data_IF_033357206404
#
_entry.id   IF_033357206404
#
_cell.length_a   1.000
_cell.length_b   1.000
_cell.length_c   1.000
_cell.angle_alpha   90.00
_cell.angle_beta   90.00
_cell.angle_gamma   90.00
#
_symmetry.space_group_name_H-M   'P 1'
#
loop_
_entity.id
_entity.type
_entity.pdbx_description
1 polymer ?
#
# COMPACT_ATOMS: atom_id res chain seq x y z
N UNK A 1 -55.02 -74.20 9.71
CA UNK A 1 -54.48 -73.16 10.37
C UNK A 1 -53.28 -73.30 9.68
N UNK A 2 -52.78 -72.43 8.65
CA UNK A 2 -51.60 -72.25 7.93
C UNK A 2 -50.76 -71.10 8.49
N UNK A 3 -50.24 -71.03 9.19
CA UNK A 3 -49.45 -69.64 9.65
C UNK A 3 -48.11 -69.57 8.41
N UNK A 4 -48.67 -68.55 7.60
CA UNK A 4 -47.64 -67.74 6.92
C UNK A 4 -46.40 -66.99 7.75
N UNK A 5 -45.27 -66.95 7.93
CA UNK A 5 -44.40 -66.34 8.53
C UNK A 5 -43.86 -65.50 7.22
N UNK A 6 -43.45 -64.59 7.45
CA UNK A 6 -43.28 -63.53 6.45
C UNK A 6 -41.54 -62.97 7.30
N UNK A 7 -41.01 -63.42 6.88
CA UNK A 7 -39.69 -62.65 7.11
C UNK A 7 -38.90 -61.25 6.24
N UNK A 8 -39.12 -59.89 7.12
CA UNK A 8 -38.89 -59.19 6.21
C UNK A 8 -37.26 -58.86 6.54
N UNK A 9 -36.72 -59.08 5.22
CA UNK A 9 -34.61 -58.72 5.26
C UNK A 9 -34.83 -56.77 4.93
N UNK A 10 -34.53 -56.33 6.08
CA UNK A 10 -33.97 -54.20 5.63
C UNK A 10 -32.96 -54.50 5.70
N UNK A 11 -32.45 -54.30 3.83
CA UNK A 11 -31.36 -53.56 3.45
C UNK A 11 -30.94 -52.61 3.81
N UNK A 12 -29.90 -51.74 5.42
CA UNK A 12 -29.49 -50.48 5.27
C UNK A 12 -28.24 -50.22 4.23
N UNK A 13 -28.45 -49.92 3.13
CA UNK A 13 -27.33 -49.50 2.64
C UNK A 13 -26.99 -47.91 3.17
N UNK A 14 -25.77 -48.49 3.87
CA UNK A 14 -25.07 -47.35 4.47
C UNK A 14 -23.87 -46.73 3.28
N UNK A 15 -24.57 -45.40 3.09
CA UNK A 15 -24.00 -44.57 2.10
C UNK A 15 -22.31 -43.97 3.21
N UNK A 16 -21.05 -44.26 3.14
CA UNK A 16 -19.98 -43.88 3.71
C UNK A 16 -19.84 -42.66 2.90
N UNK A 17 -20.71 -41.30 3.22
CA UNK A 17 -19.53 -40.39 2.86
C UNK A 17 -18.21 -39.88 3.44
N UNK A 18 -17.07 -40.48 2.57
CA UNK A 18 -15.72 -40.36 3.10
C UNK A 18 -15.39 -39.02 2.67
N UNK A 19 -15.41 -38.24 4.13
CA UNK A 19 -15.54 -36.94 4.29
C UNK A 19 -13.66 -36.52 4.19
N UNK A 20 -12.68 -36.27 3.40
CA UNK A 20 -11.67 -36.54 2.83
C UNK A 20 -11.32 -35.06 3.61
N UNK A 21 -10.28 -35.31 4.78
CA UNK A 21 -9.85 -34.01 5.73
C UNK A 21 -9.44 -32.92 4.73
N UNK A 22 -9.81 -31.66 4.87
CA UNK A 22 -9.65 -30.84 4.23
C UNK A 22 -8.16 -30.05 4.67
N UNK A 23 -7.08 -30.71 4.18
CA UNK A 23 -5.42 -30.18 4.23
C UNK A 23 -5.88 -28.64 4.75
N UNK A 24 -5.65 -28.05 5.49
CA UNK A 24 -5.64 -27.10 5.49
C UNK A 24 -4.18 -26.57 5.00
N UNK A 25 -3.78 -26.12 3.68
CA UNK A 25 -3.12 -25.82 3.15
C UNK A 25 -2.39 -24.23 3.90
N UNK A 26 -1.03 -24.96 4.35
CA UNK A 26 -0.63 -23.74 5.09
C UNK A 26 -0.28 -22.32 4.58
N UNK A 27 -0.25 -22.54 3.08
CA UNK A 27 0.39 -21.42 2.51
C UNK A 27 2.12 -21.63 2.36
N UNK A 28 2.56 -21.02 1.53
CA UNK A 28 3.95 -20.93 1.11
C UNK A 28 4.39 -19.34 1.33
N UNK A 29 5.63 -19.14 1.22
CA UNK A 29 6.47 -17.94 1.83
C UNK A 29 7.22 -17.66 0.39
N UNK A 30 6.82 -15.94 0.00
CA UNK A 30 7.84 -15.91 -1.02
C UNK A 30 8.64 -14.61 -0.31
N UNK A 31 9.64 -14.40 -0.95
CA UNK A 31 10.82 -13.61 -0.21
C UNK A 31 11.84 -12.90 -1.39
N UNK A 32 12.52 -11.87 -1.42
CA UNK A 32 13.53 -11.48 -2.00
C UNK A 32 14.04 -10.06 -1.64
N UNK A 33 14.68 -9.68 -2.64
CA UNK A 33 14.94 -8.13 -2.58
C UNK A 33 14.44 -7.40 -3.82
N UNK A 34 13.70 -6.62 -3.75
CA UNK A 34 13.59 -5.32 -4.86
C UNK A 34 14.74 -4.41 -4.85
N UNK A 35 15.33 -4.05 -5.78
CA UNK A 35 16.46 -3.21 -6.42
C UNK A 35 15.83 -2.22 -7.42
N UNK A 36 16.50 -1.35 -7.53
CA UNK A 36 16.83 -0.06 -8.75
C UNK A 36 17.95 -0.17 -9.74
N UNK A 37 17.87 -0.15 -10.44
CA UNK A 37 19.01 -0.33 -11.96
C UNK A 37 18.97 1.04 -12.80
N UNK A 38 20.01 1.60 -12.82
CA UNK A 38 20.17 3.32 -13.20
C UNK A 38 20.55 4.03 -12.30
N UNK A 39 20.66 5.25 -12.83
CA UNK A 39 20.84 6.26 -12.50
C UNK A 39 19.49 6.60 -11.35
N UNK A 40 19.98 7.21 -10.10
CA UNK A 40 18.79 7.38 -9.49
C UNK A 40 18.87 9.08 -9.76
N UNK A 41 17.35 9.44 -10.25
CA UNK A 41 17.34 11.02 -10.70
C UNK A 41 17.19 11.89 -9.41
N UNK A 42 17.93 13.20 -9.31
CA UNK A 42 18.38 13.93 -8.62
C UNK A 42 16.69 14.80 -7.65
N UNK A 43 16.97 14.78 -6.81
CA UNK A 43 15.31 15.33 -5.82
C UNK A 43 14.86 16.10 -6.24
N UNK A 44 13.77 16.68 -6.43
CA UNK A 44 12.96 17.87 -7.17
C UNK A 44 13.24 19.07 -5.84
N UNK A 45 13.38 20.26 -5.96
CA UNK A 45 14.16 21.24 -5.38
C UNK A 45 12.57 22.19 -5.34
N UNK A 46 12.44 22.77 -4.22
CA UNK A 46 11.39 23.23 -3.84
C UNK A 46 11.85 24.59 -2.55
N UNK A 47 12.26 25.76 -3.32
CA UNK A 47 12.34 26.59 -2.18
C UNK A 47 11.18 27.17 -1.21
N UNK A 48 11.98 26.95 0.16
CA UNK A 48 10.70 27.42 1.25
C UNK A 48 10.10 28.76 1.07
N UNK A 49 10.50 29.53 0.73
CA UNK A 49 10.17 30.78 0.66
C UNK A 49 9.25 31.23 0.17
N UNK A 50 8.76 30.08 -1.08
CA UNK A 50 7.75 30.00 -2.11
C UNK A 50 6.29 29.31 -1.70
N UNK A 51 6.28 28.98 -0.55
CA UNK A 51 5.33 28.21 0.53
C UNK A 51 5.06 28.46 1.64
N UNK A 52 4.15 28.88 2.34
CA UNK A 52 3.25 29.44 3.47
C UNK A 52 4.04 28.35 4.79
N UNK A 53 4.22 28.69 5.31
CA UNK A 53 4.77 29.25 7.00
C UNK A 53 6.59 28.18 6.58
N UNK A 54 7.45 29.06 6.20
CA UNK A 54 8.52 28.43 5.53
C UNK A 54 9.44 28.17 6.76
N UNK A 55 9.40 28.80 7.65
CA UNK A 55 10.27 28.44 9.04
C UNK A 55 9.58 27.35 9.38
N UNK A 56 8.56 26.93 9.91
CA UNK A 56 8.40 25.79 10.19
C UNK A 56 8.57 24.69 9.30
N UNK A 57 8.35 24.88 7.86
CA UNK A 57 8.92 23.73 7.14
C UNK A 57 10.26 23.45 6.65
N UNK A 58 11.35 24.26 7.08
CA UNK A 58 12.46 24.53 6.92
C UNK A 58 12.99 23.73 8.57
N UNK A 59 12.05 22.88 9.58
CA UNK A 59 13.07 21.99 10.42
C UNK A 59 12.51 20.57 9.74
N UNK A 60 11.68 20.40 8.69
CA UNK A 60 11.95 19.17 8.04
C UNK A 60 13.66 18.42 7.96
N UNK A 61 14.30 17.78 7.88
CA UNK A 61 15.41 17.25 7.38
C UNK A 61 15.77 17.28 5.93
N UNK A 62 14.83 16.64 5.28
CA UNK A 62 14.74 16.89 3.72
C UNK A 62 14.84 18.10 3.24
N UNK A 63 16.57 18.72 3.64
CA UNK A 63 16.29 20.15 2.47
C UNK A 63 17.80 20.07 2.48
N UNK A 64 18.40 21.02 1.27
CA UNK A 64 19.58 21.41 0.97
C UNK A 64 20.45 22.03 2.29
N UNK A 65 21.74 21.60 2.17
CA UNK A 65 22.63 22.30 3.18
C UNK A 65 22.89 23.34 4.10
N UNK A 66 22.41 24.56 2.73
CA UNK A 66 22.34 26.16 3.53
C UNK A 66 20.48 26.26 3.97
N UNK A 67 20.05 24.74 3.83
CA UNK A 67 18.08 25.11 4.35
C UNK A 67 17.25 25.63 4.38
N UNK A 68 17.59 26.34 2.68
CA UNK A 68 16.37 27.12 2.08
C UNK A 68 15.67 26.61 0.63
N UNK A 69 16.28 25.12 1.08
CA UNK A 69 15.69 24.37 -0.48
C UNK A 69 15.16 23.12 0.28
N UNK A 70 13.92 22.76 -0.04
CA UNK A 70 13.29 21.47 0.57
C UNK A 70 13.39 20.62 -0.54
N UNK A 71 14.25 19.04 -0.09
CA UNK A 71 14.62 17.86 -1.38
C UNK A 71 13.67 16.80 -1.03
N UNK A 72 12.60 16.60 -2.49
CA UNK A 72 12.00 15.82 -2.32
C UNK A 72 12.71 14.63 -3.09
N UNK A 73 13.00 12.99 -2.44
CA UNK A 73 13.60 12.34 -3.11
C UNK A 73 12.57 11.38 -3.44
N UNK A 74 12.44 11.47 -4.83
CA UNK A 74 10.99 10.65 -5.29
C UNK A 74 11.66 9.51 -5.27
N UNK A 75 12.75 9.00 -6.02
CA UNK A 75 13.62 7.85 -5.74
C UNK A 75 14.62 7.44 -4.34
N UNK A 76 14.78 6.79 -3.29
CA UNK A 76 15.82 6.34 -2.93
C UNK A 76 16.81 5.27 -2.87
N UNK A 77 17.56 4.90 -2.70
CA UNK A 77 18.54 3.34 -2.72
C UNK A 77 19.30 3.31 -1.56
N UNK A 78 19.25 1.92 -0.83
CA UNK A 78 20.28 1.81 0.11
C UNK A 78 21.47 1.06 -0.58
N UNK A 79 22.34 1.18 0.19
CA UNK A 79 24.16 1.10 -0.51
C UNK A 79 23.96 -0.17 -1.43
N UNK A 80 23.39 -1.17 -1.58
CA UNK A 80 23.24 -2.54 -2.27
C UNK A 80 22.49 -2.34 -3.53
N UNK A 81 21.64 -1.01 -3.66
CA UNK A 81 21.12 -0.48 -4.19
C UNK A 81 19.07 -1.11 -4.44
N UNK A 82 18.96 -1.44 -2.98
CA UNK A 82 18.12 -1.93 -2.54
C UNK A 82 16.50 -0.50 -2.72
N UNK A 83 15.79 -0.91 -3.46
CA UNK A 83 14.91 0.25 -3.77
C UNK A 83 14.00 0.40 -2.34
N UNK A 84 14.12 1.94 -1.45
CA UNK A 84 13.12 1.67 -0.63
C UNK A 84 12.06 2.51 -1.26
N UNK A 85 10.70 2.01 -0.28
CA UNK A 85 9.16 2.37 -0.62
C UNK A 85 8.95 1.65 -1.92
N UNK A 86 9.58 0.45 -2.54
CA UNK A 86 8.43 -0.32 -3.21
C UNK A 86 7.66 -1.43 -2.34
N UNK A 87 6.75 -1.69 -3.21
CA UNK A 87 5.26 -2.30 -2.76
C UNK A 87 5.60 -3.36 -3.37
N UNK A 88 5.62 -4.56 -2.53
CA UNK A 88 5.50 -6.44 -3.45
C UNK A 88 4.23 -6.68 -3.03
N UNK A 89 3.72 -7.17 -4.03
CA UNK A 89 2.15 -7.74 -3.91
C UNK A 89 1.49 -9.15 -5.26
N UNK A 90 1.32 -9.89 -4.35
CA UNK A 90 0.50 -11.03 -5.32
C UNK A 90 -0.86 -10.14 -5.94
N UNK A 91 -1.23 -10.62 -7.46
CA UNK A 91 -1.93 -9.67 -8.48
C UNK A 91 -2.96 -10.34 -8.89
N UNK A 92 -3.16 -11.88 -8.97
CA UNK A 92 -3.97 -12.56 -9.25
C UNK A 92 -5.70 -12.95 -8.68
N UNK A 93 -5.15 -12.86 -7.59
CA UNK A 93 -5.98 -13.15 -6.54
C UNK A 93 -6.39 -12.01 -5.80
N UNK A 94 -8.09 -12.04 -6.08
CA UNK A 94 -8.95 -11.46 -5.76
C UNK A 94 -10.01 -11.98 -4.31
N UNK A 95 -9.08 -11.74 -2.84
CA UNK A 95 -10.61 -12.43 -1.99
C UNK A 95 -11.55 -11.32 -1.32
N UNK A 96 -12.79 -11.63 -1.85
CA UNK A 96 -13.51 -11.01 -1.78
C UNK A 96 -14.32 -10.37 0.16
N UNK A 97 -13.50 -12.02 0.19
CA UNK A 97 -14.22 -11.60 2.39
C UNK A 97 -13.21 -11.01 2.71
N UNK A 98 -11.65 -10.65 2.71
CA UNK A 98 -10.97 -10.07 3.17
C UNK A 98 -11.00 -8.16 2.55
N UNK A 99 -11.29 -8.28 1.60
CA UNK A 99 -11.63 -6.98 1.28
C UNK A 99 -13.06 -6.40 1.68
N UNK A 100 -14.05 -7.08 1.86
CA UNK A 100 -15.29 -7.15 2.91
C UNK A 100 -14.89 -6.56 4.42
N UNK A 101 -13.68 -7.30 4.77
CA UNK A 101 -13.10 -7.03 6.63
C UNK A 101 -12.42 -5.67 6.07
N UNK A 102 -11.68 -5.28 5.51
CA UNK A 102 -11.42 -3.68 5.24
C UNK A 102 -11.78 -3.20 4.75
N UNK A 103 -12.93 -3.18 4.87
CA UNK A 103 -13.77 -1.71 5.00
C UNK A 103 -14.62 -1.25 6.04
N UNK A 104 -13.53 -2.14 7.48
CA UNK A 104 -14.51 -1.46 8.32
C UNK A 104 -13.32 -0.98 8.89
N UNK A 105 -12.39 -1.32 8.84
CA UNK A 105 -11.05 -0.60 9.45
C UNK A 105 -9.93 0.15 8.56
N UNK A 106 -9.45 1.11 8.96
CA UNK A 106 -8.81 2.09 8.03
C UNK A 106 -7.49 1.16 7.79
N UNK A 107 -7.22 0.93 6.02
CA UNK A 107 -6.30 0.15 5.57
C UNK A 107 -5.22 0.88 5.27
N UNK A 108 -5.03 1.57 5.90
CA UNK A 108 -3.82 3.03 5.67
C UNK A 108 -4.00 4.08 6.52
N UNK A 109 -3.52 4.52 7.73
CA UNK A 109 -3.36 5.61 8.13
C UNK A 109 -2.15 6.44 7.53
N UNK A 110 -2.24 7.75 7.36
CA UNK A 110 -1.12 8.99 6.94
C UNK A 110 -1.32 9.73 7.78
N UNK A 111 0.01 10.44 8.16
CA UNK A 111 -0.24 11.49 9.04
C UNK A 111 0.94 12.64 8.59
N UNK A 112 0.35 13.96 8.93
CA UNK A 112 1.34 15.03 8.12
C UNK A 112 2.14 15.44 9.18
N UNK A 113 3.49 15.45 9.14
CA UNK A 113 4.12 15.94 10.29
C UNK A 113 5.61 16.50 9.57
N UNK A 114 5.94 17.74 10.17
CA UNK A 114 6.92 18.78 9.43
C UNK A 114 6.85 18.89 7.93
N UNK A 115 5.74 19.02 7.23
CA UNK A 115 5.74 19.24 6.43
C UNK A 115 5.79 17.95 5.37
N UNK A 116 5.37 16.69 5.56
CA UNK A 116 5.50 15.74 4.90
C UNK A 116 4.64 14.42 5.71
N UNK A 117 3.98 13.92 4.23
CA UNK A 117 2.71 13.19 4.66
C UNK A 117 3.49 11.55 4.93
N UNK A 118 3.29 10.99 6.15
CA UNK A 118 3.99 9.69 6.10
C UNK A 118 3.57 8.64 6.12
N UNK A 119 3.15 7.06 5.77
CA UNK A 119 4.17 6.70 4.94
C UNK A 119 4.41 7.51 3.29
N UNK A 120 5.67 7.20 2.66
CA UNK A 120 5.40 7.89 1.29
C UNK A 120 4.57 7.03 0.44
N UNK A 121 4.82 5.58 0.47
CA UNK A 121 4.33 4.84 -0.12
C UNK A 121 3.35 3.63 1.37
N UNK A 122 2.23 3.25 0.50
CA UNK A 122 1.48 2.21 1.02
C UNK A 122 0.58 1.62 0.31
N UNK A 123 -0.50 1.19 0.48
CA UNK A 123 -1.56 0.41 -0.19
C UNK A 123 -3.21 1.48 0.43
N UNK A 124 -3.85 0.31 -0.67
CA UNK A 124 -5.17 0.97 -0.51
C UNK A 124 -6.74 0.16 -0.79
N UNK A 125 -7.33 -0.18 -0.52
CA UNK A 125 -8.59 -1.22 -0.69
C UNK A 125 -9.97 -0.40 -1.42
N UNK A 126 -10.18 -0.67 -2.57
CA UNK A 126 -11.27 0.18 -3.46
C UNK A 126 -12.52 0.33 -2.15
N UNK A 127 -13.04 1.03 -1.94
CA UNK A 127 -14.15 1.47 -1.05
C UNK A 127 -13.93 0.92 0.50
N UNK A 128 -12.42 0.80 0.78
CA UNK A 128 -12.12 1.06 2.31
C UNK A 128 -11.76 2.29 2.47
N UNK A 129 -11.34 2.15 3.71
CA UNK A 129 -11.78 3.10 4.43
C UNK A 129 -10.34 3.89 4.55
N UNK A 130 -9.60 5.36 4.32
CA UNK A 130 -7.78 6.10 4.01
C UNK A 130 -8.56 6.94 5.13
N UNK A 131 -7.14 7.30 5.99
CA UNK A 131 -7.30 8.44 7.22
C UNK A 131 -6.05 9.08 7.10
N UNK A 132 -6.36 9.97 7.60
CA UNK A 132 -5.45 11.35 7.04
C UNK A 132 -5.06 12.05 8.45
N UNK A 133 -4.04 12.38 8.86
CA UNK A 133 -4.65 13.13 10.56
C UNK A 133 -3.06 14.58 10.19
N UNK A 134 -3.33 15.63 10.26
CA UNK A 134 -2.67 16.42 11.17
C UNK A 134 -1.84 16.73 12.23
N UNK A 135 -0.32 16.53 12.14
CA UNK A 135 0.31 16.22 13.70
C UNK A 135 0.86 17.39 13.71
N UNK A 136 1.11 18.55 12.76
CA UNK A 136 1.75 20.04 12.35
C UNK A 136 1.27 21.02 13.49
N UNK A 137 2.32 22.05 14.02
CA UNK A 137 1.62 22.99 15.01
C UNK A 137 2.92 23.96 15.03
N UNK A 138 2.90 25.15 14.86
CA UNK A 138 4.11 26.21 14.68
C UNK A 138 4.42 26.93 16.25
N UNK A 139 4.01 26.59 17.13
CA UNK A 139 4.11 27.17 18.62
C UNK A 139 4.56 28.38 18.21
N UNK A 140 5.80 29.04 18.05
CA UNK A 140 5.91 30.04 17.78
C UNK A 140 5.55 31.34 16.44
N UNK A 141 5.00 30.84 16.06
CA UNK A 141 4.26 31.52 14.81
C UNK A 141 2.55 31.80 15.34
N UNK A 142 2.08 32.72 15.92
CA UNK A 142 0.85 33.05 15.87
C UNK A 142 -0.38 33.11 14.65
N UNK A 143 -0.46 32.41 13.82
CA UNK A 143 -0.84 31.93 12.85
C UNK A 143 -1.24 30.64 12.74
N UNK A 144 -0.40 30.21 13.34
CA UNK A 144 0.31 28.71 13.34
C UNK A 144 0.14 27.83 14.28
N UNK A 145 -0.31 28.33 15.48
CA UNK A 145 0.40 27.75 16.67
C UNK A 145 -0.60 26.65 17.10
N UNK A 146 -2.08 26.92 16.81
CA UNK A 146 -2.72 25.96 16.87
C UNK A 146 -3.04 24.95 15.38
N UNK A 147 -2.62 24.87 14.74
CA UNK A 147 -1.78 23.77 13.67
C UNK A 147 -0.97 24.63 12.61
N UNK A 148 -0.56 23.79 11.76
CA UNK A 148 0.12 24.20 10.09
C UNK A 148 -1.25 23.72 9.38
N UNK A 149 -1.72 24.45 8.37
CA UNK A 149 -2.75 23.88 7.47
C UNK A 149 -2.29 23.28 6.43
N UNK A 150 -2.16 21.88 6.58
CA UNK A 150 -2.50 20.82 5.44
C UNK A 150 -3.61 20.76 4.61
N UNK A 151 -3.83 20.93 3.18
CA UNK A 151 -4.53 20.40 1.83
C UNK A 151 -4.32 18.74 1.69
N UNK A 152 -4.47 18.01 1.86
CA UNK A 152 -4.93 16.42 1.82
C UNK A 152 -5.42 16.39 0.58
N UNK A 153 -5.27 15.96 -0.81
CA UNK A 153 -6.04 16.11 -1.93
C UNK A 153 -5.86 14.76 -2.49
N UNK A 154 -6.15 13.89 -2.24
CA UNK A 154 -6.61 12.52 -3.27
C UNK A 154 -6.91 12.74 -4.28
N UNK A 155 -5.60 12.03 -5.63
CA UNK A 155 -6.13 11.70 -6.68
C UNK A 155 -6.01 10.11 -6.94
N UNK A 156 -7.05 10.02 -7.73
CA UNK A 156 -6.94 8.39 -8.87
C UNK A 156 -6.05 8.70 -9.95
N UNK A 157 -5.29 8.14 -10.28
CA UNK A 157 -3.97 8.48 -11.12
C UNK A 157 -3.45 7.29 -12.06
N UNK A 158 -3.63 7.26 -13.38
CA UNK A 158 -3.68 6.46 -14.64
C UNK A 158 -2.93 6.90 -15.54
N UNK A 159 -1.77 6.79 -15.49
CA UNK A 159 -0.58 7.57 -16.36
C UNK A 159 -0.95 9.39 -16.89
N UNK A 160 -0.88 9.91 -17.52
CA UNK A 160 -1.74 10.99 -17.58
C UNK A 160 -3.18 11.81 -17.39
N UNK A 161 -3.83 10.52 -16.79
CA UNK A 161 -5.15 11.16 -16.22
C UNK A 161 -5.09 10.80 -14.60
N UNK A 162 -6.08 11.45 -14.19
CA UNK A 162 -6.36 11.66 -12.80
C UNK A 162 -7.69 12.04 -12.80
N UNK A 163 -8.49 11.52 -11.65
CA UNK A 163 -9.62 12.53 -11.15
C UNK A 163 -9.44 12.66 -9.55
N UNK A 164 -9.89 13.72 -9.01
CA UNK A 164 -10.26 14.14 -7.28
C UNK A 164 -11.03 13.25 -6.94
N UNK A 165 -10.44 12.31 -5.58
CA UNK A 165 -11.28 11.62 -4.97
C UNK A 165 -11.96 12.29 -3.53
N UNK A 166 -10.85 13.10 -3.03
CA UNK A 166 -11.27 14.35 -2.43
C UNK A 166 -9.91 14.97 -2.06
N UNK A 167 -10.61 16.38 -1.62
CA UNK A 167 -9.97 17.34 -1.24
C UNK A 167 -10.47 17.87 -0.13
N UNK A 168 -9.77 18.17 1.25
CA UNK A 168 -10.03 18.31 2.49
C UNK A 168 -9.03 19.13 2.62
N UNK A 169 -8.79 20.30 3.53
CA UNK A 169 -7.89 20.88 4.58
C UNK A 169 -7.75 20.27 6.32
N UNK A 170 -7.12 19.95 6.50
CA UNK A 170 -6.69 19.87 7.86
C UNK A 170 -5.89 21.10 8.87
N UNK A 171 -6.65 22.05 9.34
CA UNK A 171 -6.16 23.45 9.21
C UNK A 171 -5.25 23.05 10.86
N UNK A 172 -5.90 22.62 11.92
CA UNK A 172 -5.32 22.50 13.33
C UNK A 172 -5.03 21.17 13.72
N UNK A 173 -3.80 20.80 14.44
CA UNK A 173 -2.82 19.62 14.76
C UNK A 173 -4.40 19.01 15.39
N UNK A 174 -4.60 17.56 14.70
CA UNK A 174 -5.36 16.69 15.68
C UNK A 174 -6.22 16.59 15.04
N UNK A 175 -6.56 17.60 13.80
CA UNK A 175 -7.50 17.43 12.59
C UNK A 175 -7.69 16.59 11.74
N UNK A 176 -8.51 15.55 11.61
CA UNK A 176 -8.39 14.41 10.61
C UNK A 176 -9.92 14.11 9.97
N UNK A 177 -9.28 13.03 8.84
CA UNK A 177 -10.65 12.46 8.02
C UNK A 177 -10.86 11.55 8.02
N UNK A 178 -11.38 10.74 7.66
CA UNK A 178 -11.80 9.17 7.50
C UNK A 178 -12.57 9.16 6.39
N UNK A 179 -12.34 9.14 5.44
CA UNK A 179 -13.00 8.14 3.78
C UNK A 179 -13.07 7.09 3.32
N UNK A 180 -14.18 6.59 2.82
CA UNK A 180 -14.00 5.82 1.84
C UNK A 180 -13.13 5.99 0.78
N UNK A 181 -12.85 5.18 -0.02
CA UNK A 181 -12.33 5.77 -1.53
C UNK A 181 -12.79 4.93 -2.30
N UNK A 182 -13.50 5.53 -3.66
CA UNK A 182 -13.96 5.27 -4.60
C UNK A 182 -12.48 5.44 -5.59
N UNK A 183 -11.80 4.38 -6.07
CA UNK A 183 -10.94 4.11 -7.17
C UNK A 183 -11.91 3.78 -8.61
N UNK A 184 -12.11 4.36 -9.25
CA UNK A 184 -12.74 4.29 -10.48
C UNK A 184 -11.85 3.82 -11.73
N UNK A 185 -10.42 4.12 -11.51
CA UNK A 185 -9.78 3.66 -12.34
C UNK A 185 -8.84 2.39 -11.81
N UNK A 186 -8.50 1.81 -10.63
CA UNK A 186 -7.93 0.66 -10.34
C UNK A 186 -8.02 -0.45 -10.91
N UNK A 187 -8.92 -0.85 -11.53
CA UNK A 187 -9.05 -1.88 -11.98
C UNK A 187 -8.15 -1.93 -13.27
N UNK A 188 -7.69 -0.48 -14.21
CA UNK A 188 -6.76 -0.48 -14.85
C UNK A 188 -5.56 -0.14 -14.61
N UNK A 189 -5.55 -0.50 -13.30
CA UNK A 189 -3.86 -0.47 -12.56
C UNK A 189 -3.68 1.08 -12.33
N UNK A 190 -4.75 1.94 -12.00
CA UNK A 190 -4.28 3.13 -11.22
C UNK A 190 -3.82 3.20 -10.06
N UNK A 191 -3.26 3.97 -9.73
CA UNK A 191 -2.52 4.46 -8.05
C UNK A 191 -3.67 5.77 -7.63
N UNK A 192 -3.40 5.50 -6.31
CA UNK A 192 -4.14 6.59 -5.62
C UNK A 192 -2.35 8.02 -5.06
N UNK A 193 -2.69 9.02 -5.39
CA UNK A 193 -2.03 9.76 -4.79
C UNK A 193 -2.22 11.15 -3.87
N UNK A 194 -1.76 10.99 -2.91
CA UNK A 194 -1.64 12.06 -1.84
C UNK A 194 -0.85 13.24 -2.43
N UNK A 195 -1.32 14.44 -2.11
CA UNK A 195 -0.57 15.58 -2.88
C UNK A 195 -1.02 17.14 -1.18
N UNK A 196 -0.43 17.78 -1.09
CA UNK A 196 -0.80 18.57 0.00
C UNK A 196 -0.97 20.26 -1.27
N UNK A 197 -1.95 20.40 -1.62
CA UNK A 197 -2.25 21.77 -2.12
C UNK A 197 -1.45 23.02 -2.12
N UNK A 198 -0.94 22.85 -0.44
CA UNK A 198 -0.44 24.20 -0.71
C UNK A 198 0.99 23.94 -0.42
N UNK A 199 1.36 22.76 -0.29
CA UNK A 199 3.17 22.55 -0.36
C UNK A 199 2.93 20.50 -1.71
N UNK A 200 3.94 21.18 -2.85
CA UNK A 200 3.70 20.60 -4.15
C UNK A 200 4.24 19.26 -3.61
N UNK A 201 5.23 19.28 -2.62
CA UNK A 201 6.34 18.29 -2.08
C UNK A 201 5.60 17.45 -0.76
N UNK A 202 5.04 17.81 -0.42
CA UNK A 202 4.06 16.63 0.55
C UNK A 202 3.59 15.69 -0.41
N UNK A 203 4.18 14.71 -0.56
CA UNK A 203 3.21 13.50 -1.51
C UNK A 203 3.46 12.14 -0.76
N UNK A 204 1.97 11.08 -0.87
CA UNK A 204 2.43 9.90 -0.84
C UNK A 204 1.36 9.05 -2.16
N UNK A 205 1.88 7.79 -1.84
CA UNK A 205 1.50 6.96 -3.00
C UNK A 205 0.82 5.81 -2.59
N UNK A 206 -0.62 5.19 -3.19
CA UNK A 206 -0.57 4.43 -2.60
C UNK A 206 -1.28 3.17 -3.70
N UNK A 207 -0.63 2.05 -3.71
CA UNK A 207 -1.11 0.51 -4.15
C UNK A 207 -2.03 0.18 -4.10
N UNK A 208 -3.55 -0.33 -4.92
CA UNK A 208 -4.49 -0.95 -4.94
C UNK A 208 -4.28 -2.25 -5.06
N UNK A 209 -4.80 -2.29 -3.80
CA UNK A 209 -4.77 -3.99 -3.65
C UNK A 209 -5.79 -4.39 -3.70
N UNK A 210 -6.36 -6.52 -3.64
CA UNK A 210 -7.01 -7.22 -4.17
C UNK A 210 -7.48 -8.44 -2.31
N UNK A 211 -6.13 -8.66 -2.03
CA UNK A 211 -5.92 -9.59 -0.95
C UNK A 211 -5.12 -9.03 -0.32
N UNK A 212 -4.87 -10.10 0.87
CA UNK A 212 -3.71 -9.66 1.85
C UNK A 212 -2.25 -9.89 1.43
N UNK A 213 -2.16 -10.19 0.48
CA UNK A 213 -0.32 -11.09 0.14
C UNK A 213 0.46 -9.77 -0.45
N UNK A 214 0.27 -8.67 0.54
CA UNK A 214 1.47 -7.30 -0.10
C UNK A 214 2.39 -7.07 1.36
N UNK A 215 3.40 -6.55 0.71
CA UNK A 215 4.45 -5.89 1.66
C UNK A 215 5.22 -4.70 1.09
N UNK A 216 5.19 -3.77 2.26
CA UNK A 216 5.89 -2.66 1.81
C UNK A 216 7.45 -3.08 2.24
N UNK A 217 8.38 -3.04 1.02
CA UNK A 217 10.01 -3.17 1.55
C UNK A 217 10.47 -2.69 2.43
N UNK A 218 11.81 -3.43 3.24
CA UNK A 218 12.32 -2.82 3.96
C UNK A 218 13.23 -1.69 3.38
N UNK A 219 14.16 -0.70 3.93
CA UNK A 219 15.04 0.41 3.98
C UNK A 219 15.99 -0.47 2.82
N UNK A 220 16.29 -1.36 2.80
CA UNK A 220 17.36 -1.79 1.94
C UNK A 220 16.89 -2.91 0.51
N UNK A 221 15.13 -2.56 0.49
CA UNK A 221 14.47 -3.78 -0.22
C UNK A 221 14.42 -4.95 -0.44
N UNK A 222 14.56 -5.59 0.91
CA UNK A 222 14.61 -6.63 0.98
C UNK A 222 12.66 -6.97 1.87
N UNK A 223 12.39 -8.39 1.48
CA UNK A 223 10.56 -8.61 1.64
C UNK A 223 10.34 -9.54 1.81
N UNK A 224 9.46 -10.17 2.75
CA UNK A 224 8.98 -11.53 2.99
C UNK A 224 7.38 -10.75 2.75
N UNK A 225 6.52 -12.43 1.90
CA UNK A 225 5.26 -12.43 2.22
C UNK A 225 5.18 -14.03 2.36
N UNK A 226 3.98 -14.48 3.64
CA UNK A 226 3.52 -15.01 4.52
C UNK A 226 2.14 -16.40 4.01
N UNK A 227 2.25 -17.36 4.15
CA UNK A 227 0.87 -17.40 4.21
C UNK A 227 0.17 -17.59 2.63
N UNK A 228 0.72 -17.23 1.46
CA UNK A 228 0.98 -17.03 -0.07
C UNK A 228 0.12 -18.63 -0.34
N UNK A 229 -1.21 -18.36 -0.68
CA UNK A 229 -1.78 -19.70 -1.16
C UNK A 229 -0.66 -20.53 -2.72
N UNK A 230 -0.90 -22.53 -2.30
CA UNK A 230 0.15 -22.46 -3.39
C UNK A 230 -0.58 -22.54 -4.43
N UNK A 231 0.27 -22.92 -5.34
CA UNK A 231 -0.49 -22.34 -6.81
C UNK A 231 0.66 -21.51 -7.32
N UNK A 232 0.43 -21.11 -8.76
CA UNK A 232 1.07 -20.30 -9.91
C UNK A 232 0.65 -18.94 -9.31
N UNK A 233 1.18 -17.81 -8.94
CA UNK A 233 0.77 -16.38 -8.39
C UNK A 233 1.55 -15.45 -9.58
N UNK A 234 1.25 -14.34 -10.25
CA UNK A 234 1.50 -12.87 -10.43
C UNK A 234 2.19 -12.01 -9.66
N UNK A 235 3.17 -11.89 -9.61
CA UNK A 235 3.89 -11.11 -7.96
C UNK A 235 4.19 -9.72 -9.04
N UNK A 236 4.14 -9.03 -8.40
CA UNK A 236 4.39 -7.46 -9.06
C UNK A 236 5.25 -6.83 -7.77
N UNK A 237 6.35 -6.10 -8.29
CA UNK A 237 7.41 -5.16 -7.54
C UNK A 237 6.71 -3.41 -7.89
N UNK A 238 6.20 -3.02 -7.30
CA UNK A 238 5.95 -1.54 -7.73
C UNK A 238 6.62 -0.25 -6.80
N UNK A 239 6.61 1.07 -7.60
CA UNK A 239 7.17 1.53 -6.84
C UNK A 239 6.68 3.01 -7.73
N UNK A 240 6.05 3.94 -7.00
CA UNK A 240 5.04 5.19 -7.80
C UNK A 240 6.07 6.04 -8.85
N UNK A 241 7.58 6.20 -8.50
CA UNK A 241 8.46 6.92 -9.55
C UNK A 241 8.97 6.01 -10.67
N UNK A 242 9.68 4.78 -10.03
CA UNK A 242 10.58 3.94 -10.82
C UNK A 242 9.89 2.76 -11.59
N UNK A 243 8.47 3.07 -11.31
CA UNK A 243 7.44 2.16 -12.11
C UNK A 243 7.30 0.45 -11.27
N UNK A 244 6.84 -0.75 -11.96
CA UNK A 244 6.79 -2.08 -12.10
C UNK A 244 7.36 -3.06 -12.47
N UNK A 245 7.05 -3.92 -11.96
CA UNK A 245 7.92 -5.59 -13.03
C UNK A 245 7.08 -6.43 -12.09
N UNK A 246 6.68 -7.45 -12.89
CA UNK A 246 5.49 -8.42 -12.72
C UNK A 246 6.45 -9.79 -12.94
N UNK A 247 6.27 -10.72 -12.37
CA UNK A 247 6.75 -12.41 -12.41
C UNK A 247 6.18 -13.10 -12.36
N UNK A 248 6.06 -14.38 -12.90
CA UNK A 248 5.20 -15.38 -12.54
C UNK A 248 6.42 -16.68 -11.45
N UNK A 249 5.00 -16.54 -10.55
CA UNK A 249 6.15 -17.59 -9.28
C UNK A 249 5.18 -18.65 -9.03
N UNK A 250 5.97 -20.33 -8.68
CA UNK A 250 5.54 -20.96 -8.59
C UNK A 250 5.30 -21.12 -7.08
N UNK A 251 4.40 -21.30 -6.24
CA UNK A 251 4.09 -21.36 -4.52
C UNK A 251 3.91 -22.42 -4.18
N UNK A 252 4.38 -23.64 -3.29
CA UNK A 252 4.10 -24.71 -3.12
C UNK A 252 3.95 -24.84 -1.34
N UNK A 253 2.83 -25.42 -1.07
CA UNK A 253 2.46 -25.37 0.47
C UNK A 253 3.15 -25.31 1.54
N UNK A 254 3.82 -24.98 2.07
CA UNK A 254 4.91 -24.96 3.06
C UNK A 254 6.30 -24.86 2.88
N UNK A 255 6.38 -24.29 1.75
CA UNK A 255 7.65 -24.00 1.16
C UNK A 255 7.95 -22.63 1.03
N UNK A 256 9.12 -22.03 0.81
CA UNK A 256 10.17 -20.78 0.61
C UNK A 256 10.52 -20.62 -0.46
N UNK A 257 9.65 -19.64 -1.68
CA UNK A 257 10.40 -19.37 -2.65
C UNK A 257 11.32 -18.19 -3.13
N UNK A 258 11.82 -18.24 -2.93
CA UNK A 258 12.86 -16.46 -3.22
C UNK A 258 12.71 -15.82 -4.93
N UNK A 259 12.44 -14.71 -4.71
CA UNK A 259 12.19 -13.89 -5.78
C UNK A 259 12.70 -12.48 -6.07
N UNK A 260 13.88 -12.32 -6.51
CA UNK A 260 14.28 -10.93 -6.93
C UNK A 260 13.88 -10.27 -7.77
N UNK A 261 13.37 -9.10 -7.80
CA UNK A 261 12.96 -7.76 -8.70
C UNK A 261 14.28 -6.52 -8.60
N UNK A 262 14.14 -6.20 -10.31
CA UNK A 262 14.84 -5.02 -10.62
C UNK A 262 13.99 -4.26 -11.04
N UNK A 263 13.76 -2.98 -10.62
CA UNK A 263 12.85 -2.03 -11.08
C UNK A 263 13.89 -1.20 -12.06
N UNK A 264 14.34 -0.80 -13.26
CA UNK A 264 14.24 -0.21 -14.18
C UNK A 264 13.57 1.55 -14.72
N UNK A 265 13.66 2.54 -14.33
CA UNK A 265 13.42 3.55 -14.38
C UNK A 265 13.13 3.43 -15.95
N UNK A 266 11.77 3.90 -16.87
CA UNK A 266 12.01 3.52 -18.57
C UNK A 266 11.85 5.43 -18.56
#
# INVERSE_FOLDING_TARGET
>A
MRESTSVIVSFLVGSALLTLPLLAEAGGTIKGKVTFSGKVPPPKEFEFAKFPNPDFCKQNPNKSADGNIRLLKEVEVGPDKGLKNAIVSVRDIKDKNWMKKFKKEPAQKVIAKLCEFLPFTGIVVNKGKFYVENTDADPNDPKSKEGVLHNPHAFDVLGARSSTLFNIGLAKKGDSLLKPIKMRMARKGSVMRLQCDQHEFMQSWFLPVTNPYYVRVNDDGTFELKDVPAGKHKVMAWHPVAGKVEKDVEVKDGATVEVNFEIKKK
#
